data_IF_629964894056
#
_entry.id   IF_629964894056
#
_cell.length_a   1.000
_cell.length_b   1.000
_cell.length_c   1.000
_cell.angle_alpha   90.00
_cell.angle_beta   90.00
_cell.angle_gamma   90.00
#
_symmetry.space_group_name_H-M   'P 1'
#
loop_
_entity.id
_entity.type
_entity.pdbx_description
1 polymer ?
#
# COMPACT_ATOMS: atom_id res chain seq x y z
N UNK A 1 -6.08 -6.47 -2.68
CA UNK A 1 -7.00 -5.67 -2.03
C UNK A 1 -7.31 -4.10 -2.49
N UNK A 2 -6.92 -3.79 -4.11
CA UNK A 2 -6.51 -2.58 -4.32
C UNK A 2 -7.93 -1.86 -4.65
N UNK A 3 -9.05 -2.40 -5.06
CA UNK A 3 -10.40 -2.14 -5.30
C UNK A 3 -11.74 -2.60 -4.08
N UNK A 4 -11.00 -2.68 -2.90
CA UNK A 4 -11.98 -2.91 -1.88
C UNK A 4 -12.60 -1.44 -1.15
N UNK A 5 -14.27 -0.85 -1.42
CA UNK A 5 -14.67 -0.36 -0.76
C UNK A 5 -15.33 -1.10 0.73
N UNK A 6 -15.28 -0.38 1.65
CA UNK A 6 -15.80 -0.93 3.19
C UNK A 6 -16.37 -1.92 3.02
N UNK A 7 -17.81 -2.15 1.76
CA UNK A 7 -18.56 -3.32 1.94
C UNK A 7 -18.31 -4.53 1.28
N UNK A 8 -17.04 -4.17 0.40
CA UNK A 8 -16.53 -5.99 -0.21
C UNK A 8 -15.55 -6.35 0.84
N UNK A 9 -14.99 -5.53 1.83
CA UNK A 9 -14.18 -6.08 3.33
C UNK A 9 -14.78 -6.35 3.90
N UNK A 10 -15.85 -6.07 4.29
CA UNK A 10 -16.99 -6.81 5.31
C UNK A 10 -17.69 -7.79 4.76
N UNK A 11 -17.92 -8.10 3.29
CA UNK A 11 -18.66 -9.23 2.74
C UNK A 11 -17.46 -10.35 2.96
N UNK A 12 -15.88 -9.99 2.67
CA UNK A 12 -15.09 -11.46 2.56
C UNK A 12 -14.97 -11.48 4.29
N UNK A 13 -14.94 -10.68 4.94
CA UNK A 13 -15.01 -11.03 6.73
C UNK A 13 -15.87 -11.91 6.62
N UNK A 14 -17.35 -11.38 6.51
CA UNK A 14 -18.35 -12.49 6.55
C UNK A 14 -18.14 -13.87 6.08
N UNK A 15 -17.18 -14.06 5.27
CA UNK A 15 -17.54 -15.20 4.23
C UNK A 15 -16.40 -15.97 4.93
N UNK A 16 -15.50 -15.51 5.50
CA UNK A 16 -14.13 -15.81 6.55
C UNK A 16 -14.77 -16.75 7.95
N UNK A 17 -16.04 -16.67 8.44
CA UNK A 17 -16.02 -17.17 9.47
C UNK A 17 -15.24 -17.16 10.71
N UNK A 18 -15.63 -17.59 12.09
CA UNK A 18 -14.43 -17.41 13.23
C UNK A 18 -13.17 -17.58 13.39
N UNK A 19 -12.84 -18.93 12.27
CA UNK A 19 -11.52 -19.90 12.30
C UNK A 19 -10.88 -19.92 10.85
N UNK A 20 -11.19 -18.66 9.87
CA UNK A 20 -10.56 -18.63 9.03
C UNK A 20 -9.40 -18.18 8.36
N UNK A 21 -8.55 -18.16 7.80
CA UNK A 21 -7.44 -16.83 7.65
C UNK A 21 -7.43 -16.12 6.85
N UNK A 22 -7.58 -15.34 6.91
CA UNK A 22 -7.31 -13.59 6.78
C UNK A 22 -6.22 -12.83 5.69
N UNK A 23 -5.47 -13.03 4.43
CA UNK A 23 -4.53 -12.54 4.12
C UNK A 23 -5.10 -11.55 2.65
N UNK A 24 -4.27 -10.52 3.01
CA UNK A 24 -4.47 -8.91 2.31
C UNK A 24 -3.62 -8.73 1.81
N UNK A 25 -3.66 -8.13 0.65
CA UNK A 25 -2.02 -7.37 0.03
C UNK A 25 -2.96 -5.50 -0.96
N UNK A 26 -2.16 -4.44 -0.10
CA UNK A 26 -2.71 -3.40 -1.12
C UNK A 26 -1.94 -2.72 -1.04
N UNK A 27 -1.81 -1.33 -1.92
CA UNK A 27 -0.62 -0.44 -1.84
C UNK A 27 -2.10 0.89 -1.79
N UNK A 28 -1.38 2.04 -0.68
CA UNK A 28 -2.72 2.93 -0.50
C UNK A 28 -2.15 4.00 -1.07
N UNK A 29 -1.33 4.27 -2.11
CA UNK A 29 -0.95 5.36 -2.69
C UNK A 29 -1.18 5.17 -4.17
N UNK A 30 -1.68 3.71 -4.37
CA UNK A 30 -2.39 3.82 -5.49
C UNK A 30 -3.31 3.07 -5.43
N UNK A 31 -4.48 3.79 -4.62
CA UNK A 31 -5.82 4.44 -4.66
C UNK A 31 -6.58 5.81 -5.85
N UNK A 32 -6.29 5.22 -6.55
CA UNK A 32 -6.41 6.26 -7.71
C UNK A 32 -7.98 6.48 -7.71
N UNK A 33 -8.47 5.83 -6.79
CA UNK A 33 -10.26 5.73 -6.71
C UNK A 33 -10.92 6.35 -5.91
N UNK A 34 -10.03 7.55 -4.90
CA UNK A 34 -10.20 8.01 -4.12
C UNK A 34 -11.69 9.00 -3.57
N UNK A 35 -11.77 8.84 -5.16
CA UNK A 35 -13.08 10.23 -5.49
C UNK A 35 -14.54 8.99 -5.47
N UNK A 36 -14.57 7.89 -5.10
CA UNK A 36 -15.20 6.60 -4.85
C UNK A 36 -15.24 6.69 -3.28
N UNK A 37 -14.83 6.61 -2.56
CA UNK A 37 -15.04 6.82 -1.27
C UNK A 37 -13.64 5.71 -0.53
N UNK A 38 -13.00 5.22 -1.41
CA UNK A 38 -11.71 4.55 -1.27
C UNK A 38 -10.64 5.06 -0.13
N UNK A 39 -10.97 4.95 1.05
CA UNK A 39 -10.05 5.73 2.16
C UNK A 39 -9.11 4.76 2.54
N UNK A 40 -7.64 5.16 2.16
CA UNK A 40 -6.62 3.98 2.06
C UNK A 40 -5.89 4.10 3.68
N UNK A 41 -6.23 4.82 4.47
CA UNK A 41 -6.05 5.43 5.73
C UNK A 41 -6.93 4.19 6.59
N UNK A 42 -8.05 4.28 6.09
CA UNK A 42 -8.97 2.96 6.53
C UNK A 42 -8.46 1.10 6.32
N UNK A 43 -7.53 0.91 5.26
CA UNK A 43 -7.52 -0.46 5.23
C UNK A 43 -6.19 -1.06 6.42
N UNK A 44 -5.27 -0.09 6.81
CA UNK A 44 -4.32 -0.48 7.85
C UNK A 44 -4.68 -0.45 8.75
N UNK A 45 -5.84 0.18 9.70
CA UNK A 45 -6.84 0.50 10.93
C UNK A 45 -7.98 -0.22 10.98
N UNK A 46 -9.06 -0.26 10.29
CA UNK A 46 -10.21 -1.00 9.74
C UNK A 46 -9.19 -2.94 9.78
N UNK A 47 -7.93 -3.49 9.21
CA UNK A 47 -7.40 -4.26 9.29
C UNK A 47 -6.78 -4.97 10.73
N UNK A 48 -6.47 -3.76 11.38
CA UNK A 48 -5.59 -4.01 12.76
C UNK A 48 -6.94 -3.92 13.78
N UNK A 49 -8.07 -3.02 13.70
CA UNK A 49 -8.86 -3.35 14.91
C UNK A 49 -9.51 -4.76 14.56
N UNK A 50 -10.12 -5.31 13.38
CA UNK A 50 -10.34 -6.61 13.21
C UNK A 50 -10.13 -7.56 13.42
N UNK A 51 -8.99 -7.65 13.17
CA UNK A 51 -7.40 -8.59 13.38
C UNK A 51 -6.26 -7.94 14.40
N UNK A 52 -6.71 -8.17 15.85
CA UNK A 52 -5.56 -7.42 16.66
C UNK A 52 -4.46 -8.27 16.58
N UNK A 53 -4.42 -9.73 16.23
CA UNK A 53 -3.19 -10.61 16.11
C UNK A 53 -3.01 -10.67 14.59
N UNK A 54 -3.55 -10.14 13.99
CA UNK A 54 -2.92 -9.56 12.54
C UNK A 54 -1.61 -9.22 12.41
N UNK A 55 -0.30 -9.98 11.41
CA UNK A 55 0.47 -8.98 11.43
C UNK A 55 0.48 -8.55 10.03
N UNK A 56 1.12 -7.28 10.27
CA UNK A 56 1.07 -6.68 9.27
C UNK A 56 2.51 -6.53 8.47
N UNK A 57 2.89 -6.50 7.23
CA UNK A 57 3.92 -6.86 6.56
C UNK A 57 4.15 -5.61 5.28
N UNK A 58 5.41 -4.42 5.29
CA UNK A 58 5.55 -3.80 4.36
C UNK A 58 6.54 -4.32 3.25
N UNK A 59 6.02 -4.35 2.08
CA UNK A 59 6.96 -4.49 0.99
C UNK A 59 7.55 -3.39 0.57
N UNK A 60 8.79 -2.89 1.27
CA UNK A 60 10.22 -1.74 0.74
C UNK A 60 10.31 -1.58 -0.55
N UNK A 61 10.35 -2.78 -1.28
CA UNK A 61 11.99 -3.36 -2.27
C UNK A 61 11.20 -3.31 -3.58
N UNK A 62 11.44 -2.29 -4.23
CA UNK A 62 11.01 -2.21 -5.52
C UNK A 62 11.69 -3.57 -6.63
N UNK A 63 10.96 -3.87 -7.37
CA UNK A 63 11.94 -4.79 -8.01
C UNK A 63 11.90 -4.39 -9.48
N UNK A 64 10.89 -3.33 -10.07
CA UNK A 64 9.92 -3.05 -11.33
C UNK A 64 11.03 -2.34 -11.52
N UNK A 65 11.31 -1.06 -10.72
CA UNK A 65 11.87 0.19 -11.25
C UNK A 65 13.28 0.21 -11.01
N UNK A 66 13.91 1.42 -11.75
CA UNK A 66 15.62 1.63 -11.26
C UNK A 66 15.03 2.83 -10.04
N UNK A 67 16.31 3.18 -9.30
CA UNK A 67 16.36 3.99 -8.45
C UNK A 67 15.80 5.72 -9.16
N UNK A 68 16.77 5.94 -10.12
CA UNK A 68 16.00 7.57 -10.37
C UNK A 68 14.46 7.70 -10.35
N UNK A 69 13.52 6.66 -10.91
CA UNK A 69 12.52 6.35 -11.47
C UNK A 69 11.68 5.84 -9.94
N UNK A 70 12.25 5.78 -8.53
CA UNK A 70 11.81 5.39 -7.09
C UNK A 70 12.03 6.82 -6.53
N UNK A 71 12.66 7.40 -7.12
CA UNK A 71 13.26 8.32 -5.80
C UNK A 71 11.69 9.56 -6.78
N UNK A 72 12.04 9.80 -7.92
CA UNK A 72 10.79 10.98 -8.55
C UNK A 72 9.24 10.77 -8.31
N UNK A 73 8.86 9.01 -7.62
CA UNK A 73 7.64 8.84 -7.36
C UNK A 73 7.69 8.91 -5.72
N UNK A 74 8.45 8.74 -5.44
CA UNK A 74 8.62 9.33 -3.87
C UNK A 74 8.77 10.70 -3.65
N UNK A 75 9.13 11.43 -4.57
CA UNK A 75 9.06 13.33 -4.26
C UNK A 75 7.35 13.57 -4.89
N UNK A 76 7.23 13.03 -5.39
CA UNK A 76 5.78 13.12 -5.81
C UNK A 76 4.38 12.92 -4.93
N UNK A 77 5.10 12.26 -4.56
CA UNK A 77 3.70 11.18 -2.94
C UNK A 77 3.81 12.06 -1.79
N UNK A 78 5.49 12.46 -1.86
CA UNK A 78 5.26 13.87 -0.37
C UNK A 78 4.49 14.84 -0.96
N UNK A 79 4.36 15.36 -1.87
CA UNK A 79 3.80 16.60 -2.22
C UNK A 79 2.01 16.46 -1.92
N UNK A 80 1.85 15.08 -1.75
CA UNK A 80 0.17 14.64 -2.49
C UNK A 80 -0.60 15.06 -0.53
N UNK A 81 -0.12 15.51 0.37
CA UNK A 81 -0.39 16.02 1.77
C UNK A 81 -1.32 14.83 2.04
N UNK A 82 -0.94 13.52 2.28
CA UNK A 82 -1.50 12.30 2.53
C UNK A 82 -0.45 12.20 3.86
N UNK A 83 -1.06 11.37 4.97
CA UNK A 83 -0.26 10.77 5.85
C UNK A 83 0.73 10.06 5.08
N UNK A 84 1.92 9.94 5.65
CA UNK A 84 2.72 8.65 5.01
C UNK A 84 2.35 7.41 5.87
N UNK A 85 1.54 6.96 4.99
CA UNK A 85 0.92 5.50 4.77
C UNK A 85 1.87 4.19 4.68
N UNK A 86 3.17 4.95 4.37
CA UNK A 86 3.81 3.58 3.85
C UNK A 86 5.30 3.63 4.06
N UNK A 87 6.43 2.56 4.33
CA UNK A 87 7.75 2.84 4.47
C UNK A 87 7.89 3.26 3.37
N UNK A 88 9.42 3.93 3.11
CA UNK A 88 10.02 4.46 1.40
C UNK A 88 10.49 3.32 1.01
N UNK A 89 10.20 3.24 -0.96
CA UNK A 89 10.18 2.03 -1.83
C UNK A 89 12.04 2.32 -1.91
N UNK A 90 12.42 1.21 -1.87
CA UNK A 90 13.67 1.18 -2.52
C UNK A 90 13.94 0.51 -3.75
N UNK A 91 14.85 0.82 -4.84
CA UNK A 91 14.75 0.09 -5.97
C UNK A 91 16.00 -1.16 -5.53
N UNK A 92 15.44 -2.28 -6.36
CA UNK A 92 16.63 -3.31 -6.29
C UNK A 92 17.54 -3.13 -7.40
N UNK A 93 17.23 -2.55 -8.22
CA UNK A 93 18.01 -2.12 -9.64
C UNK A 93 19.53 -1.30 -9.57
N UNK A 94 20.37 -1.77 -9.85
CA UNK A 94 21.16 -0.96 -9.11
C UNK A 94 21.14 0.69 -9.78
N UNK A 95 21.51 1.70 -9.72
CA UNK A 95 21.34 3.17 -10.70
C UNK A 95 22.09 2.71 -11.52
N UNK A 96 21.61 3.51 -13.01
CA UNK A 96 22.44 3.35 -14.12
C UNK A 96 23.12 4.58 -13.60
N UNK A 97 24.88 4.68 -13.50
CA UNK A 97 25.64 5.81 -12.53
C UNK A 97 25.09 7.23 -13.55
N UNK A 98 25.74 7.72 -13.23
CA UNK A 98 25.86 9.46 -13.49
C UNK A 98 26.57 9.25 -14.60
N UNK A 99 26.14 9.81 -15.71
CA UNK A 99 26.77 9.98 -16.78
C UNK A 99 27.14 11.33 -16.38
N UNK A 100 28.42 11.75 -16.16
CA UNK A 100 28.99 13.02 -16.21
C UNK A 100 28.99 13.53 -17.49
N UNK A 101 28.78 14.77 -17.42
CA UNK A 101 28.89 15.58 -18.65
C UNK A 101 29.73 16.61 -18.53
#
# INVERSE_FOLDING_TARGET
MHDTNTPQYELVRLLKGPQGNLFTVGDPDQAIYGWRGANPVNMEHVFQDHYPDGQLLYLTTNYRSGANIIRTAEAVLAHNGLPKLHKPLVAKKPDPGHVEH
#
